data_IF_333705376805
#
_entry.id   IF_333705376805
#
_cell.length_a   1.000
_cell.length_b   1.000
_cell.length_c   1.000
_cell.angle_alpha   90.00
_cell.angle_beta   90.00
_cell.angle_gamma   90.00
#
_symmetry.space_group_name_H-M   'P 1'
#
loop_
_entity.id
_entity.type
_entity.pdbx_description
1 polymer ?
#
# COMPACT_ATOMS: atom_id res chain seq x y z
N UNK A 1 23.98 -6.96 -38.98
CA UNK A 1 22.89 -6.36 -38.40
C UNK A 1 22.23 -6.63 -37.54
N UNK A 2 22.11 -8.53 -37.46
CA UNK A 2 21.35 -9.28 -36.18
C UNK A 2 21.80 -8.58 -34.93
N UNK A 3 23.45 -8.69 -35.02
CA UNK A 3 24.13 -8.19 -33.76
C UNK A 3 23.77 -6.90 -32.90
N UNK A 4 23.44 -5.60 -33.84
CA UNK A 4 23.66 -4.34 -33.15
C UNK A 4 22.18 -4.49 -33.17
N UNK A 5 21.15 -5.36 -33.41
CA UNK A 5 19.49 -5.34 -33.25
C UNK A 5 19.52 -6.05 -31.86
N UNK A 6 20.12 -7.06 -31.48
CA UNK A 6 20.25 -7.65 -30.23
C UNK A 6 20.31 -6.97 -28.97
N UNK A 7 21.68 -6.43 -29.14
CA UNK A 7 21.92 -5.25 -28.35
C UNK A 7 21.04 -3.83 -28.20
N UNK A 8 20.27 -3.66 -29.55
CA UNK A 8 19.07 -2.48 -29.17
C UNK A 8 17.85 -3.08 -28.12
N UNK A 9 17.41 -4.11 -28.51
CA UNK A 9 16.78 -4.99 -27.83
C UNK A 9 16.99 -5.39 -26.30
N UNK A 10 17.97 -5.42 -25.81
CA UNK A 10 18.73 -5.73 -24.86
C UNK A 10 18.26 -4.19 -23.71
N UNK A 11 19.05 -3.47 -24.81
CA UNK A 11 18.98 -1.78 -24.05
C UNK A 11 17.68 -1.74 -24.08
N UNK A 12 16.55 -1.37 -24.60
CA UNK A 12 14.58 -1.59 -24.47
C UNK A 12 14.68 -2.44 -23.57
N UNK A 13 14.90 -3.66 -22.96
CA UNK A 13 14.71 -3.88 -21.95
C UNK A 13 14.83 -3.79 -20.82
N UNK A 14 16.38 -2.94 -20.85
CA UNK A 14 16.74 -2.38 -19.74
C UNK A 14 15.86 -1.46 -19.07
N UNK A 15 14.87 -0.33 -20.20
CA UNK A 15 14.13 0.84 -19.32
C UNK A 15 13.18 0.43 -19.50
N UNK A 16 12.82 -0.67 -19.13
CA UNK A 16 11.20 -1.40 -19.24
C UNK A 16 11.41 -1.86 -18.29
N UNK A 17 10.77 -1.52 -16.75
CA UNK A 17 10.17 -1.64 -15.35
C UNK A 17 10.98 -1.16 -14.83
N UNK A 18 10.93 -0.35 -13.37
CA UNK A 18 9.55 -0.61 -13.12
C UNK A 18 9.45 1.10 -12.18
N UNK A 19 8.34 1.26 -12.24
CA UNK A 19 7.99 2.82 -11.57
C UNK A 19 8.28 2.51 -9.96
N UNK A 20 9.10 2.70 -9.81
CA UNK A 20 9.39 3.08 -8.30
C UNK A 20 9.90 4.99 -8.20
N UNK A 21 8.51 5.68 -7.98
CA UNK A 21 9.01 7.32 -7.86
C UNK A 21 6.83 7.82 -7.72
N UNK A 22 6.52 7.82 -6.83
CA UNK A 22 5.76 8.75 -6.68
C UNK A 22 6.23 10.22 -6.84
N UNK A 23 5.60 10.54 -8.01
CA UNK A 23 5.28 12.24 -8.21
C UNK A 23 5.81 13.33 -7.45
N UNK A 24 6.06 13.27 -6.96
CA UNK A 24 6.70 14.72 -5.90
C UNK A 24 8.41 14.50 -5.99
N UNK A 25 9.42 15.72 -5.62
CA UNK A 25 10.25 15.77 -5.73
C UNK A 25 10.63 16.27 -4.37
N UNK A 26 9.98 17.01 -3.55
CA UNK A 26 9.89 16.94 -2.28
C UNK A 26 9.03 16.25 -0.95
N UNK A 27 9.33 14.83 -1.16
CA UNK A 27 8.24 13.88 -0.45
C UNK A 27 8.44 14.48 0.85
N UNK A 28 7.01 14.81 1.49
CA UNK A 28 6.47 14.64 3.20
C UNK A 28 7.09 13.48 3.99
N UNK A 29 6.83 12.52 3.51
CA UNK A 29 7.31 11.24 4.27
C UNK A 29 8.16 9.90 3.33
N UNK A 30 8.07 8.89 3.71
CA UNK A 30 8.64 7.48 2.87
C UNK A 30 7.73 7.33 1.88
N UNK A 31 6.50 7.68 2.17
CA UNK A 31 5.50 7.36 1.18
C UNK A 31 4.66 9.07 1.11
N UNK A 32 4.88 9.87 -0.12
CA UNK A 32 4.29 10.68 -0.22
C UNK A 32 3.57 11.07 -1.68
N UNK A 33 2.23 10.24 -1.65
CA UNK A 33 1.28 10.43 -3.25
C UNK A 33 0.96 11.49 -3.27
N UNK A 34 1.54 12.69 -3.56
CA UNK A 34 1.19 13.93 -3.85
C UNK A 34 1.12 14.53 -5.84
N UNK A 35 -0.09 15.11 -6.33
CA UNK A 35 0.41 15.49 -7.50
C UNK A 35 0.15 17.31 -7.02
N UNK A 36 0.88 17.84 -7.83
CA UNK A 36 1.31 19.40 -7.63
C UNK A 36 0.23 20.49 -8.14
N UNK A 37 -1.03 19.76 -8.02
CA UNK A 37 -2.03 20.93 -7.55
C UNK A 37 -3.34 20.17 -7.40
N UNK A 38 -3.94 19.36 -7.76
CA UNK A 38 -5.36 18.38 -7.66
C UNK A 38 -4.69 16.73 -7.71
N UNK A 39 -5.41 15.89 -6.95
CA UNK A 39 -4.87 14.60 -6.45
C UNK A 39 -6.42 14.35 -6.78
N UNK A 40 -7.07 13.53 -7.89
CA UNK A 40 -8.12 12.86 -8.35
C UNK A 40 -8.37 11.24 -8.70
N UNK A 41 -6.95 10.85 -8.00
CA UNK A 41 -6.98 9.24 -7.81
C UNK A 41 -7.40 8.99 -6.29
N UNK A 42 -7.68 7.72 -5.76
CA UNK A 42 -7.32 7.31 -4.33
C UNK A 42 -6.32 6.58 -4.35
N UNK A 43 -5.72 6.27 -3.29
CA UNK A 43 -5.32 4.79 -2.47
C UNK A 43 -5.67 3.72 -2.41
N UNK A 44 -5.68 2.94 -4.01
CA UNK A 44 -6.60 1.57 -3.04
C UNK A 44 -5.37 0.09 -2.86
N UNK A 45 -6.22 -0.13 -1.41
CA UNK A 45 -5.79 -1.32 -0.71
C UNK A 45 -5.39 -2.19 -1.15
N UNK A 46 -4.63 -3.19 -0.74
CA UNK A 46 -4.78 -4.32 -0.73
C UNK A 46 -6.20 -5.33 -0.33
N UNK A 47 -7.02 -5.98 -1.28
CA UNK A 47 -8.66 -6.27 -0.63
C UNK A 47 -8.51 -7.88 -0.48
N UNK A 48 -8.99 -8.33 0.42
CA UNK A 48 -9.08 -9.71 0.61
C UNK A 48 -10.89 -9.72 1.96
N UNK A 49 -11.44 -10.85 1.75
CA UNK A 49 -12.87 -11.00 2.18
C UNK A 49 -11.93 -10.91 3.69
N UNK A 50 -11.25 -11.38 4.45
CA UNK A 50 -10.66 -11.60 5.66
C UNK A 50 -9.49 -11.30 6.05
N UNK A 51 -8.93 -10.70 6.99
CA UNK A 51 -7.68 -10.68 7.93
C UNK A 51 -7.11 -11.54 8.29
N UNK A 52 -7.72 -12.97 8.10
CA UNK A 52 -6.76 -14.26 8.11
C UNK A 52 -6.52 -14.89 7.45
N UNK A 53 -6.73 -14.50 5.87
CA UNK A 53 -5.72 -14.85 4.66
C UNK A 53 -4.69 -13.81 4.37
N UNK A 54 -4.46 -12.80 5.35
CA UNK A 54 -3.19 -12.28 4.98
C UNK A 54 -1.98 -13.00 5.85
N UNK A 55 -1.05 -12.90 4.55
CA UNK A 55 0.06 -13.81 5.51
C UNK A 55 1.43 -12.69 5.24
N UNK A 56 2.81 -13.13 6.13
CA UNK A 56 4.01 -12.49 6.00
C UNK A 56 4.35 -13.04 4.71
N UNK A 57 4.58 -12.36 3.52
CA UNK A 57 5.33 -12.91 2.68
C UNK A 57 6.87 -13.12 2.75
N UNK A 58 7.56 -12.86 3.84
CA UNK A 58 8.89 -13.23 4.35
C UNK A 58 8.45 -14.69 5.19
N UNK A 59 7.45 -15.01 5.50
CA UNK A 59 6.76 -15.99 6.22
C UNK A 59 7.54 -15.33 7.98
N UNK A 60 6.49 -15.85 9.39
CA UNK A 60 6.31 -16.08 10.38
C UNK A 60 5.01 -14.89 10.55
N UNK A 61 4.95 -14.18 11.38
CA UNK A 61 3.95 -13.35 11.98
C UNK A 61 3.40 -11.86 11.04
N UNK A 62 2.70 -11.36 10.69
CA UNK A 62 2.20 -10.09 10.10
C UNK A 62 2.88 -9.87 10.92
N UNK A 63 3.41 -8.14 9.45
CA UNK A 63 4.15 -6.92 10.35
C UNK A 63 3.41 -6.14 10.64
N UNK A 64 3.97 -5.41 12.24
CA UNK A 64 3.03 -4.31 12.30
C UNK A 64 2.78 -3.16 11.21
N UNK A 65 1.93 -2.72 11.81
CA UNK A 65 1.36 -1.59 10.75
C UNK A 65 0.88 -1.96 8.97
N UNK A 66 0.87 -3.70 8.57
CA UNK A 66 -0.07 -3.83 7.73
C UNK A 66 -1.43 -3.22 7.66
N UNK A 67 -1.52 -2.71 6.43
CA UNK A 67 -3.00 -2.07 6.67
C UNK A 67 -3.60 -2.74 5.04
N UNK A 68 -5.07 -3.50 5.44
CA UNK A 68 -5.62 -3.74 3.92
C UNK A 68 -7.69 -3.27 4.14
N UNK A 69 -7.77 -3.66 2.95
CA UNK A 69 -9.37 -3.36 2.95
C UNK A 69 -10.33 -5.22 3.20
N UNK A 70 -10.79 -5.04 4.32
CA UNK A 70 -11.27 -6.23 4.49
C UNK A 70 -12.82 -6.25 3.68
N UNK A 71 -12.98 -6.64 2.64
CA UNK A 71 -14.25 -6.45 1.60
C UNK A 71 -15.88 -7.14 2.51
N UNK A 72 -15.51 -8.25 3.19
CA UNK A 72 -16.75 -8.81 4.17
C UNK A 72 -16.76 -7.91 5.16
N UNK A 73 -16.17 -6.90 5.67
CA UNK A 73 -16.80 -6.06 6.59
C UNK A 73 -16.80 -4.34 6.03
N UNK A 74 -16.93 -4.34 5.02
CA UNK A 74 -16.57 -2.86 4.30
C UNK A 74 -16.46 -2.13 4.89
N UNK A 75 -14.72 -2.41 5.50
CA UNK A 75 -14.06 -1.18 6.18
C UNK A 75 -12.57 -1.67 5.95
N UNK A 76 -11.54 -0.85 6.02
CA UNK A 76 -10.15 -0.83 6.58
C UNK A 76 -9.72 -1.56 7.48
N UNK A 77 -8.99 -2.33 7.51
CA UNK A 77 -8.24 -3.00 8.76
C UNK A 77 -6.60 -2.62 8.83
N UNK A 78 -5.80 -2.37 9.87
CA UNK A 78 -4.99 -2.28 10.54
C UNK A 78 -4.81 -3.09 11.63
N UNK A 79 -2.97 -3.89 11.35
CA UNK A 79 -2.39 -4.57 12.28
C UNK A 79 -1.68 -4.10 13.67
N UNK A 80 -1.49 -4.21 14.71
CA UNK A 80 -1.20 -3.25 15.36
C UNK A 80 -0.56 -4.88 16.58
N UNK A 81 0.45 -4.48 16.27
CA UNK A 81 1.70 -5.36 17.35
C UNK A 81 1.56 -6.93 17.15
N UNK A 82 -0.06 -7.56 17.50
CA UNK A 82 -0.28 -8.76 17.44
C UNK A 82 -1.96 -9.05 17.20
N UNK A 83 -2.81 -7.76 16.84
CA UNK A 83 -3.70 -7.85 16.58
C UNK A 83 -4.45 -6.85 15.11
N UNK A 84 -5.17 -7.37 14.67
CA UNK A 84 -5.91 -6.39 13.84
C UNK A 84 -7.02 -5.72 14.43
N UNK A 85 -7.49 -4.34 13.95
CA UNK A 85 -7.94 -3.34 14.34
C UNK A 85 -9.92 -3.74 14.14
N UNK A 86 -10.52 -3.44 15.02
CA UNK A 86 -12.13 -3.70 14.69
C UNK A 86 -12.26 -2.64 13.72
N UNK A 87 -11.94 -2.19 12.49
CA UNK A 87 -12.44 -1.22 11.65
C UNK A 87 -11.89 -0.25 11.48
N UNK A 88 -10.86 0.39 10.83
CA UNK A 88 -10.36 1.74 11.71
C UNK A 88 -11.48 2.98 11.59
N UNK A 89 -12.64 2.58 10.79
CA UNK A 89 -14.03 3.73 10.83
C UNK A 89 -14.90 3.25 10.42
N UNK A 90 -15.51 2.86 11.66
CA UNK A 90 -17.20 2.23 11.42
C UNK A 90 -18.32 3.72 11.67
N UNK A 91 -19.08 3.38 11.15
CA UNK A 91 -20.12 4.64 10.76
C UNK A 91 -21.29 4.76 11.81
N UNK A 92 -21.31 3.94 13.45
CA UNK A 92 -21.86 3.90 14.56
C UNK A 92 -20.62 4.34 15.64
N UNK A 93 -20.61 5.71 15.71
CA UNK A 93 -20.88 6.51 16.82
C UNK A 93 -19.64 6.21 18.16
N UNK A 94 -18.83 5.06 18.35
CA UNK A 94 -17.62 4.98 19.30
C UNK A 94 -16.69 5.59 18.78
N UNK A 95 -16.44 6.85 19.08
CA UNK A 95 -15.02 7.63 18.57
C UNK A 95 -14.01 6.44 18.90
N UNK A 96 -13.37 5.67 18.20
CA UNK A 96 -11.81 5.17 18.96
C UNK A 96 -11.02 6.16 18.32
N UNK A 97 -11.00 6.96 19.66
CA UNK A 97 -9.84 7.83 19.48
C UNK A 97 -8.23 7.78 19.13
N UNK A 98 -8.06 8.13 17.37
CA UNK A 98 -6.90 7.35 17.68
C UNK A 98 -5.97 8.20 17.53
N UNK A 99 -6.17 9.28 18.53
CA UNK A 99 -4.84 10.43 19.45
C UNK A 99 -4.62 9.36 20.90
N UNK A 100 -5.07 8.08 21.25
CA UNK A 100 -4.87 7.85 22.65
C UNK A 100 -3.62 7.14 22.63
N UNK A 101 -1.88 8.08 22.12
CA UNK A 101 -0.64 8.03 22.50
C UNK A 101 -0.86 8.21 24.54
N UNK A 102 -0.59 7.41 24.81
CA UNK A 102 -0.33 7.21 26.28
C UNK A 102 0.65 6.24 26.80
#
# INVERSE_FOLDING_TARGET
MKKKLSFFLLYLAYISFAQVGIGNSTPRGALDINRPTTNTYGLVLPTNSSVTNIVNPRGGAIAPATTIYESSNDCIRHYRQSAWSNCLLTENGSLFNISKVE
#
